data_IF_516701327530
#
_entry.id   IF_516701327530
#
_cell.length_a   1.000
_cell.length_b   1.000
_cell.length_c   1.000
_cell.angle_alpha   90.00
_cell.angle_beta   90.00
_cell.angle_gamma   90.00
#
_symmetry.space_group_name_H-M   'P 1'
#
loop_
_entity.id
_entity.type
_entity.pdbx_description
1 polymer ?
#
# COMPACT_ATOMS: atom_id res chain seq x y z
N UNK A 1 -9.77 -10.90 51.18
CA UNK A 1 -8.59 -11.83 51.00
C UNK A 1 -7.92 -11.32 49.46
N UNK A 2 -6.54 -11.92 48.53
CA UNK A 2 -6.87 -11.89 47.49
C UNK A 2 -7.11 -12.94 46.84
N UNK A 3 -7.73 -13.05 46.00
CA UNK A 3 -8.34 -14.17 44.64
C UNK A 3 -7.83 -14.11 43.99
N UNK A 4 -7.77 -15.24 42.97
CA UNK A 4 -6.89 -15.40 41.56
C UNK A 4 -7.23 -14.35 40.81
N UNK A 5 -5.87 -14.06 40.57
CA UNK A 5 -6.05 -12.97 39.58
C UNK A 5 -6.10 -11.06 39.48
N UNK A 6 -5.92 -11.01 40.87
CA UNK A 6 -5.98 -9.75 41.61
C UNK A 6 -5.08 -9.66 42.72
N UNK A 7 -3.86 -9.49 42.54
CA UNK A 7 -3.21 -9.55 43.63
C UNK A 7 -2.49 -7.66 43.91
N UNK A 8 -1.77 -7.34 44.60
CA UNK A 8 -1.22 -5.89 45.32
C UNK A 8 -0.78 -5.16 43.79
N UNK A 9 -0.55 -5.94 42.73
CA UNK A 9 0.17 -5.61 41.89
C UNK A 9 -0.68 -5.27 40.36
N UNK A 10 -0.97 -6.22 40.44
CA UNK A 10 -2.29 -6.51 39.58
C UNK A 10 -3.96 -6.05 39.74
N UNK A 11 -4.12 -4.61 40.01
CA UNK A 11 -4.97 -4.42 40.50
C UNK A 11 -6.14 -3.00 40.06
N UNK A 12 -6.97 -3.19 39.79
CA UNK A 12 -8.19 -1.68 40.08
C UNK A 12 -7.73 -0.18 40.75
N UNK A 13 -7.19 -0.73 41.49
CA UNK A 13 -6.75 0.36 43.14
C UNK A 13 -6.27 1.82 42.50
N UNK A 14 -5.60 1.71 41.54
CA UNK A 14 -5.19 3.14 40.51
C UNK A 14 -5.09 2.94 39.19
N UNK A 15 -4.92 4.09 38.58
CA UNK A 15 -4.94 4.18 37.05
C UNK A 15 -3.93 3.62 36.82
N UNK A 16 -2.57 3.96 36.70
CA UNK A 16 -1.45 3.15 36.14
C UNK A 16 -1.63 1.12 36.21
N UNK A 17 -2.14 0.60 37.87
CA UNK A 17 -2.46 -0.25 37.55
C UNK A 17 -3.33 -1.01 36.88
N UNK A 18 -4.78 -0.14 36.89
CA UNK A 18 -5.58 -0.50 35.61
C UNK A 18 -5.41 -0.79 34.63
N UNK A 19 -4.40 -0.01 34.01
CA UNK A 19 -3.95 0.20 32.60
C UNK A 19 -3.01 -1.28 32.23
N UNK A 20 -2.40 -1.40 32.96
CA UNK A 20 -1.18 -2.72 32.79
C UNK A 20 -2.38 -4.06 32.99
N UNK A 21 -2.92 -4.31 33.89
CA UNK A 21 -4.38 -5.33 33.92
C UNK A 21 -4.91 -5.12 32.33
N UNK A 22 -5.73 -4.12 32.24
CA UNK A 22 -6.45 -4.31 30.97
C UNK A 22 -5.86 -4.10 29.96
N UNK A 23 -4.39 -3.83 29.63
CA UNK A 23 -3.54 -4.10 28.68
C UNK A 23 -3.16 -5.49 28.33
N UNK A 24 -2.91 -6.13 29.41
CA UNK A 24 -2.89 -7.77 29.69
C UNK A 24 -4.41 -8.34 28.85
N UNK A 25 -4.95 -7.85 29.34
CA UNK A 25 -6.73 -8.50 28.88
C UNK A 25 -6.70 -8.30 27.39
N UNK A 26 -6.70 -7.02 26.44
CA UNK A 26 -6.79 -6.94 25.74
C UNK A 26 -5.90 -7.74 24.76
N UNK A 27 -5.10 -9.01 24.77
CA UNK A 27 -4.48 -9.84 24.42
C UNK A 27 -5.30 -11.23 24.91
N UNK A 28 -6.70 -11.25 25.39
CA UNK A 28 -6.85 -12.14 25.95
C UNK A 28 -6.18 -13.09 26.98
N UNK A 29 -5.39 -12.33 27.50
CA UNK A 29 -4.37 -13.22 28.16
C UNK A 29 -5.12 -12.48 30.23
N UNK A 30 -5.25 -14.17 30.98
CA UNK A 30 -5.44 -13.64 31.99
C UNK A 30 -7.18 -13.26 32.54
N UNK A 31 -7.99 -13.15 31.91
CA UNK A 31 -9.18 -12.78 31.87
C UNK A 31 -10.14 -13.41 33.07
N UNK A 32 -9.50 -14.76 33.15
CA UNK A 32 -10.26 -15.70 33.57
C UNK A 32 -9.90 -15.57 35.28
N UNK A 33 -8.84 -15.15 35.60
CA UNK A 33 -8.32 -14.93 36.84
C UNK A 33 -9.15 -13.79 37.24
N UNK A 34 -8.97 -12.46 36.71
CA UNK A 34 -9.67 -10.98 36.85
C UNK A 34 -10.85 -11.12 37.09
N UNK A 35 -12.03 -12.33 35.89
CA UNK A 35 -13.18 -12.38 36.35
C UNK A 35 -13.51 -13.07 37.47
N UNK A 36 -12.80 -14.31 38.22
CA UNK A 36 -12.87 -15.03 39.19
C UNK A 36 -12.85 -13.97 40.68
N UNK A 37 -11.94 -12.45 40.49
CA UNK A 37 -11.82 -11.62 41.20
C UNK A 37 -12.83 -10.55 41.31
N UNK A 38 -13.41 -10.48 40.12
CA UNK A 38 -14.62 -9.68 40.52
C UNK A 38 -16.10 -9.83 40.28
N UNK A 39 -16.00 -11.37 40.65
CA UNK A 39 -17.53 -11.69 40.55
C UNK A 39 -17.89 -12.49 41.73
N UNK A 40 -16.68 -12.59 42.71
CA UNK A 40 -16.68 -13.04 44.00
C UNK A 40 -17.37 -12.50 45.02
N UNK A 41 -18.71 -13.01 45.18
CA UNK A 41 -19.58 -12.71 46.07
C UNK A 41 -19.05 -13.40 47.42
N UNK A 42 -18.82 -14.15 47.42
CA UNK A 42 -18.56 -15.48 48.86
C UNK A 42 -17.01 -14.97 49.32
N UNK A 43 -17.05 -14.85 50.74
CA UNK A 43 -16.10 -14.83 51.66
C UNK A 43 -15.55 -13.28 51.38
N UNK A 44 -16.84 -12.38 51.06
CA UNK A 44 -16.47 -10.69 51.13
C UNK A 44 -16.88 -10.02 52.35
N UNK A 45 -16.84 -8.68 52.72
CA UNK A 45 -17.01 -7.68 53.85
C UNK A 45 -18.26 -6.69 53.11
N UNK A 46 -19.29 -6.77 53.14
CA UNK A 46 -20.26 -6.08 52.87
C UNK A 46 -20.21 -4.46 53.86
N UNK A 47 -20.71 -3.46 52.78
CA UNK A 47 -20.37 -2.09 52.60
C UNK A 47 -21.12 -1.43 53.99
N UNK A 48 -20.43 -0.89 55.33
CA UNK A 48 -21.07 -0.39 56.46
C UNK A 48 -20.50 1.13 56.26
N UNK A 49 -21.93 1.85 56.20
CA UNK A 49 -21.52 3.18 56.32
C UNK A 49 -21.31 3.97 57.27
N UNK A 50 -21.69 2.88 58.28
CA UNK A 50 -21.68 3.67 59.96
C UNK A 50 -20.15 3.27 60.52
N UNK A 51 -19.75 2.27 59.82
CA UNK A 51 -17.83 2.28 59.81
C UNK A 51 -16.73 2.87 59.16
N UNK A 52 -17.64 3.21 57.72
CA UNK A 52 -16.97 3.84 56.85
C UNK A 52 -15.90 3.02 55.96
N UNK A 53 -16.55 1.96 55.80
CA UNK A 53 -15.61 0.71 54.90
C UNK A 53 -16.81 0.46 54.25
N UNK A 54 -16.26 0.40 52.69
CA UNK A 54 -16.91 0.42 51.60
C UNK A 54 -16.96 -1.15 51.05
N UNK A 55 -16.85 -1.98 52.31
CA UNK A 55 -16.58 -3.99 51.60
C UNK A 55 -15.19 -4.05 50.46
N UNK A 56 -15.73 -5.32 50.33
CA UNK A 56 -14.67 -6.07 49.32
C UNK A 56 -15.23 -6.76 48.45
N UNK A 57 -16.61 -7.14 48.53
CA UNK A 57 -17.08 -7.94 47.61
C UNK A 57 -17.51 -7.62 45.98
N UNK A 58 -17.23 -8.30 45.47
CA UNK A 58 -17.57 -8.80 44.01
C UNK A 58 -18.91 -8.29 43.47
N UNK A 59 -19.22 -8.43 42.20
CA UNK A 59 -20.85 -7.95 41.97
C UNK A 59 -20.83 -8.72 40.05
N UNK A 60 -21.18 -9.99 40.45
CA UNK A 60 -21.35 -10.74 38.97
C UNK A 60 -21.88 -10.44 38.14
N UNK A 61 -22.85 -10.03 38.09
CA UNK A 61 -24.07 -9.13 37.12
C UNK A 61 -22.69 -8.01 36.26
N UNK A 62 -22.45 -7.17 36.93
CA UNK A 62 -21.59 -5.77 36.51
C UNK A 62 -20.29 -6.79 35.76
N UNK A 63 -19.51 -7.19 36.73
CA UNK A 63 -17.97 -7.91 36.84
C UNK A 63 -18.28 -8.30 35.03
N UNK A 64 -19.12 -9.36 35.05
CA UNK A 64 -19.87 -10.14 33.41
C UNK A 64 -19.83 -9.53 32.59
N UNK A 65 -20.80 -8.15 32.75
CA UNK A 65 -20.72 -7.39 31.63
C UNK A 65 -19.48 -6.41 31.20
N UNK A 66 -18.54 -5.90 32.22
CA UNK A 66 -17.78 -5.15 32.25
C UNK A 66 -16.74 -5.90 31.37
N UNK A 67 -16.46 -7.31 31.92
CA UNK A 67 -15.32 -7.92 31.24
C UNK A 67 -15.76 -8.50 29.77
N UNK A 68 -17.02 -9.15 29.69
CA UNK A 68 -17.52 -9.38 28.09
C UNK A 68 -17.52 -7.75 26.98
N UNK A 69 -17.84 -7.03 27.54
CA UNK A 69 -18.09 -5.80 26.51
C UNK A 69 -16.39 -5.33 25.75
N UNK A 70 -15.39 -5.35 26.90
CA UNK A 70 -14.10 -5.32 27.30
C UNK A 70 -13.36 -6.08 26.24
N UNK A 71 -13.37 -7.35 26.20
CA UNK A 71 -13.20 -8.10 25.34
C UNK A 71 -13.62 -8.18 23.89
N UNK A 72 -14.92 -8.19 23.77
CA UNK A 72 -15.32 -8.10 22.24
C UNK A 72 -15.25 -6.73 21.75
N UNK A 73 -14.80 -5.34 22.55
CA UNK A 73 -14.20 -4.33 21.84
C UNK A 73 -13.16 -4.17 21.40
N UNK A 74 -12.63 -5.16 22.39
CA UNK A 74 -10.73 -5.16 21.64
C UNK A 74 -10.44 -5.82 20.77
N UNK A 75 -11.50 -7.28 21.03
CA UNK A 75 -11.07 -8.36 19.84
C UNK A 75 -11.51 -7.41 18.31
N UNK A 76 -12.78 -6.92 18.61
CA UNK A 76 -13.70 -6.16 17.32
C UNK A 76 -12.27 -4.89 16.69
N UNK A 77 -11.78 -3.48 17.62
CA UNK A 77 -10.75 -3.02 17.35
C UNK A 77 -9.41 -4.14 16.87
N UNK A 78 -8.92 -4.85 17.63
CA UNK A 78 -7.39 -5.69 16.93
C UNK A 78 -7.83 -5.84 15.46
N UNK A 79 -8.71 -6.55 15.64
CA UNK A 79 -9.20 -7.71 14.38
C UNK A 79 -9.29 -6.14 12.70
N UNK A 80 -10.21 -5.43 13.23
CA UNK A 80 -9.83 -4.20 12.09
C UNK A 80 -9.43 -3.77 11.88
N UNK A 81 -8.22 -3.34 13.06
CA UNK A 81 -7.08 -2.46 12.52
C UNK A 81 -5.86 -3.81 11.83
N UNK A 82 -5.89 -5.06 12.04
CA UNK A 82 -5.26 -6.18 11.61
C UNK A 82 -5.57 -6.12 9.71
N UNK A 83 -6.87 -6.27 9.63
CA UNK A 83 -7.23 -5.90 8.05
C UNK A 83 -6.73 -5.15 7.22
N UNK A 84 -7.38 -4.35 8.24
CA UNK A 84 -6.80 -2.16 7.43
C UNK A 84 -5.12 -2.27 7.08
N UNK A 85 -4.50 -3.18 8.12
CA UNK A 85 -3.08 -2.75 7.78
C UNK A 85 -2.41 -3.93 6.61
N UNK A 86 -3.21 -5.00 6.60
CA UNK A 86 -2.87 -6.06 5.79
C UNK A 86 -3.33 -5.10 4.10
N UNK A 87 -4.89 -4.49 4.26
CA UNK A 87 -5.24 -4.04 3.16
C UNK A 87 -4.65 -3.72 2.93
N UNK A 88 -4.12 -2.23 3.55
CA UNK A 88 -3.01 -1.25 3.19
C UNK A 88 -1.61 -1.49 2.46
N UNK A 89 -1.64 -2.34 3.12
CA UNK A 89 -0.18 -3.06 2.70
C UNK A 89 -0.16 -4.02 0.97
N UNK A 90 -1.03 -4.42 1.16
CA UNK A 90 -1.68 -5.40 0.10
C UNK A 90 -1.79 -4.56 -1.19
N UNK A 91 -2.68 -3.31 -1.06
CA UNK A 91 -3.20 -2.02 -1.68
C UNK A 91 -1.39 -1.78 -1.97
N UNK A 92 -1.02 -1.23 -1.28
CA UNK A 92 0.42 -0.58 -1.80
C UNK A 92 0.76 -1.69 -2.83
N UNK A 93 1.14 -2.81 -2.29
CA UNK A 93 1.74 -3.57 -3.31
C UNK A 93 1.45 -3.96 -4.85
N UNK A 94 -0.26 -3.50 -4.99
CA UNK A 94 -0.46 -3.80 -5.80
C UNK A 94 -0.18 -2.90 -6.75
N UNK A 95 -0.53 -1.41 -5.99
CA UNK A 95 -0.45 -0.04 -7.03
C UNK A 95 1.26 0.04 -7.55
N UNK A 96 1.86 -0.66 -6.87
CA UNK A 96 3.29 -0.58 -7.22
C UNK A 96 3.49 -1.47 -8.63
N UNK A 97 2.86 -2.73 -8.91
CA UNK A 97 2.43 -3.78 -9.42
C UNK A 97 1.62 -2.76 -10.91
N UNK A 98 0.87 -2.25 -10.60
CA UNK A 98 -0.07 -1.76 -11.25
C UNK A 98 -0.09 -0.34 -12.00
N UNK A 99 0.88 0.37 -11.23
CA UNK A 99 0.81 2.12 -11.44
C UNK A 99 2.17 2.29 -12.82
N UNK A 100 3.12 1.66 -13.03
CA UNK A 100 4.17 1.76 -13.45
C UNK A 100 4.11 1.15 -15.01
N UNK A 101 5.00 1.43 -15.62
CA UNK A 101 5.87 0.94 -16.51
C UNK A 101 6.87 -0.77 -15.57
N UNK A 102 6.62 -1.82 -15.99
CA UNK A 102 7.40 -2.15 -15.11
C UNK A 102 9.13 -2.77 -16.46
N UNK A 103 10.22 -3.02 -15.67
CA UNK A 103 11.54 -3.58 -16.77
C UNK A 103 11.16 -4.59 -18.06
N UNK A 104 10.24 -5.49 -17.67
CA UNK A 104 9.73 -6.36 -18.59
C UNK A 104 9.17 -5.63 -19.77
N UNK A 105 8.00 -4.41 -19.36
CA UNK A 105 7.87 -3.55 -20.67
C UNK A 105 9.15 -2.83 -21.15
N UNK A 106 9.91 -2.52 -21.01
CA UNK A 106 11.25 -2.09 -21.46
C UNK A 106 11.94 -3.17 -22.52
N UNK A 107 12.18 -4.48 -21.83
CA UNK A 107 12.58 -5.01 -22.55
C UNK A 107 11.74 -5.32 -23.94
N UNK A 108 10.35 -5.76 -23.64
CA UNK A 108 9.33 -6.09 -24.65
C UNK A 108 9.64 -4.89 -25.77
N UNK A 109 9.81 -4.02 -25.70
CA UNK A 109 10.08 -2.82 -26.78
C UNK A 109 11.02 -2.79 -27.56
N UNK A 110 12.32 -2.96 -26.73
CA UNK A 110 13.62 -3.20 -27.26
C UNK A 110 13.90 -4.75 -28.07
N UNK A 111 12.70 -6.05 -27.72
CA UNK A 111 13.42 -7.22 -28.11
C UNK A 111 12.29 -6.61 -29.70
N UNK A 112 11.27 -5.80 -29.79
CA UNK A 112 10.32 -5.64 -30.85
C UNK A 112 10.80 -4.72 -31.89
N UNK A 113 11.45 -3.44 -31.14
CA UNK A 113 12.70 -2.46 -31.91
C UNK A 113 13.67 -3.01 -32.70
N UNK A 114 14.29 -4.72 -32.47
CA UNK A 114 15.53 -5.12 -33.47
C UNK A 114 14.98 -5.85 -34.42
N UNK A 115 13.96 -6.00 -34.82
CA UNK A 115 13.32 -6.55 -35.97
C UNK A 115 13.12 -5.40 -36.79
N UNK A 116 12.93 -4.24 -36.23
CA UNK A 116 12.82 -2.82 -37.68
C UNK A 116 14.15 -2.49 -37.49
N UNK A 117 14.97 -2.23 -37.16
CA UNK A 117 16.47 -2.41 -37.07
C UNK A 117 17.10 -3.25 -36.11
N UNK A 118 17.08 -4.27 -37.35
CA UNK A 118 18.11 -5.15 -36.93
C UNK A 118 20.06 -5.12 -36.85
N UNK A 119 20.32 -3.90 -37.75
CA UNK A 119 21.60 -3.05 -38.05
C UNK A 119 22.01 -2.51 -36.63
N UNK A 120 21.07 -2.31 -35.74
CA UNK A 120 21.41 -1.53 -34.45
C UNK A 120 21.46 0.43 -34.54
N UNK A 121 21.06 0.86 -35.67
CA UNK A 121 21.04 1.92 -35.97
C UNK A 121 20.47 3.23 -35.03
N UNK A 122 19.52 2.71 -33.89
CA UNK A 122 19.03 3.62 -33.12
C UNK A 122 17.59 4.41 -34.08
N UNK A 123 17.87 4.06 -35.11
CA UNK A 123 16.46 4.74 -35.96
C UNK A 123 15.59 3.42 -36.86
N UNK A 124 14.79 4.10 -36.83
CA UNK A 124 13.63 3.78 -37.91
C UNK A 124 13.17 4.48 -38.49
N UNK A 125 12.31 4.49 -39.98
CA UNK A 125 12.18 5.13 -41.10
C UNK A 125 10.35 5.66 -40.52
N UNK A 126 9.90 7.11 -40.65
CA UNK A 126 8.36 7.15 -40.30
C UNK A 126 7.06 6.70 -40.82
N UNK A 127 7.31 5.61 -42.37
CA UNK A 127 6.38 4.82 -42.72
C UNK A 127 6.50 3.78 -41.83
N UNK A 128 7.60 3.26 -41.11
CA UNK A 128 7.52 2.05 -39.90
C UNK A 128 6.93 2.11 -39.02
N UNK A 129 6.66 3.38 -38.35
CA UNK A 129 6.24 3.47 -37.23
C UNK A 129 4.73 2.90 -36.95
N UNK A 130 3.92 3.37 -37.80
CA UNK A 130 2.25 2.62 -37.74
C UNK A 130 2.45 1.35 -37.40
N UNK A 131 3.43 0.37 -37.64
CA UNK A 131 3.60 -1.09 -37.73
C UNK A 131 4.24 -1.26 -36.59
N UNK A 132 5.11 -0.78 -36.16
CA UNK A 132 5.92 -1.16 -34.90
C UNK A 132 4.67 -0.61 -33.63
N UNK A 133 4.14 0.26 -33.68
CA UNK A 133 3.14 0.66 -32.64
C UNK A 133 1.94 -0.32 -32.47
N UNK A 134 1.82 -0.90 -33.42
CA UNK A 134 0.57 -1.99 -33.78
C UNK A 134 0.89 -3.18 -33.41
N UNK A 135 2.36 -3.58 -33.57
CA UNK A 135 3.20 -5.35 -33.48
C UNK A 135 3.51 -4.82 -31.77
N UNK A 136 4.00 -3.84 -31.07
CA UNK A 136 4.19 -3.70 -29.37
C UNK A 136 2.94 -4.56 -28.79
N UNK A 137 3.51 -5.14 -27.52
CA UNK A 137 2.12 -6.04 -26.27
C UNK A 137 1.88 -4.48 -25.78
N UNK A 138 0.42 -4.91 -25.04
CA UNK A 138 0.69 -4.20 -23.84
C UNK A 138 0.99 -4.31 -22.65
N UNK A 139 1.42 -3.09 -22.35
CA UNK A 139 0.97 -1.68 -22.30
C UNK A 139 0.77 -0.61 -23.47
N UNK A 140 2.39 -0.78 -24.04
CA UNK A 140 2.43 -0.24 -25.15
C UNK A 140 1.66 -0.06 -26.64
N UNK A 141 1.40 -0.89 -26.53
CA UNK A 141 0.71 -1.58 -27.90
C UNK A 141 -0.13 0.20 -28.39
N UNK A 142 -0.46 0.86 -29.60
CA UNK A 142 -1.00 1.48 -30.24
C UNK A 142 -1.67 0.74 -31.44
N UNK A 143 -3.03 0.35 -31.22
CA UNK A 143 -3.70 -0.80 -32.33
C UNK A 143 -3.75 0.73 -33.59
N UNK A 144 -4.03 -0.02 -35.15
CA UNK A 144 -4.44 0.47 -36.07
C UNK A 144 -5.73 0.95 -35.92
N UNK A 145 -6.41 1.92 -36.28
CA UNK A 145 -5.85 3.04 -37.45
C UNK A 145 -5.45 4.02 -35.84
N UNK A 146 -3.52 4.45 -36.02
CA UNK A 146 -3.10 4.86 -34.96
C UNK A 146 -2.52 6.07 -35.60
N UNK A 147 -2.43 6.61 -37.00
CA UNK A 147 -1.97 8.15 -37.18
C UNK A 147 -1.95 9.13 -36.69
N UNK A 148 -3.58 9.27 -36.22
CA UNK A 148 -3.95 10.50 -35.75
C UNK A 148 -3.10 10.53 -34.22
N UNK A 149 -3.00 9.66 -33.33
CA UNK A 149 -2.59 9.20 -31.97
C UNK A 149 -0.88 9.63 -32.48
N UNK A 150 0.05 8.80 -33.57
CA UNK A 150 1.08 9.41 -34.02
C UNK A 150 1.23 10.95 -34.03
N UNK A 151 0.37 11.65 -34.73
CA UNK A 151 0.38 13.06 -34.85
C UNK A 151 0.23 13.95 -33.44
N UNK A 152 -0.89 13.29 -32.59
CA UNK A 152 -0.53 13.47 -31.30
C UNK A 152 0.24 13.67 -30.20
N UNK A 153 1.20 12.83 -30.17
CA UNK A 153 2.57 12.59 -29.84
C UNK A 153 3.52 13.37 -29.59
N UNK A 154 3.59 14.35 -31.03
CA UNK A 154 4.37 14.90 -31.39
C UNK A 154 6.05 14.52 -31.38
N UNK A 155 6.05 13.10 -31.58
CA UNK A 155 7.33 12.59 -32.32
C UNK A 155 8.33 13.32 -32.85
N UNK A 156 9.57 13.81 -32.17
CA UNK A 156 10.18 14.54 -33.42
C UNK A 156 10.80 13.01 -34.76
N UNK A 157 10.89 14.08 -35.49
CA UNK A 157 11.53 13.46 -36.99
C UNK A 157 12.81 13.58 -37.71
N UNK A 158 13.90 12.77 -37.63
CA UNK A 158 15.31 13.60 -37.88
C UNK A 158 15.49 13.95 -39.31
N UNK A 159 16.73 14.24 -40.06
CA UNK A 159 16.64 14.20 -41.29
C UNK A 159 16.54 12.72 -41.98
N UNK A 160 15.32 13.12 -43.19
CA UNK A 160 15.48 11.74 -43.84
C UNK A 160 14.45 10.55 -43.24
N UNK A 161 13.08 11.66 -42.91
CA UNK A 161 12.06 10.61 -42.40
C UNK A 161 12.18 9.86 -41.24
N UNK A 162 13.77 10.21 -40.71
CA UNK A 162 13.97 9.22 -39.48
C UNK A 162 13.58 9.30 -38.25
N UNK A 163 13.32 8.87 -37.33
CA UNK A 163 12.68 8.81 -35.93
C UNK A 163 13.96 8.16 -34.81
N UNK A 164 14.38 8.28 -33.95
CA UNK A 164 14.76 8.04 -32.87
C UNK A 164 14.28 6.79 -31.80
N UNK A 165 14.60 6.02 -31.56
CA UNK A 165 14.54 5.08 -30.53
C UNK A 165 13.72 5.96 -29.43
N UNK A 166 14.47 6.54 -28.66
CA UNK A 166 14.33 7.01 -27.03
C UNK A 166 13.19 8.33 -26.89
N UNK A 167 13.44 8.98 -28.48
CA UNK A 167 12.05 10.04 -28.37
C UNK A 167 10.78 9.05 -28.60
N UNK A 168 10.72 7.40 -29.38
CA UNK A 168 9.21 6.88 -29.59
C UNK A 168 8.82 6.14 -27.86
N UNK A 169 10.00 5.78 -27.60
CA UNK A 169 10.05 5.00 -25.92
C UNK A 169 9.00 6.33 -25.12
N UNK A 170 9.84 7.47 -25.27
CA UNK A 170 9.47 8.88 -24.35
C UNK A 170 8.07 9.08 -24.81
N UNK A 171 7.66 9.47 -25.74
CA UNK A 171 6.47 9.78 -26.01
C UNK A 171 5.11 8.77 -25.85
N UNK A 172 5.78 7.07 -25.45
CA UNK A 172 4.95 6.34 -25.24
C UNK A 172 4.56 5.97 -23.76
N UNK A 173 5.63 6.18 -23.60
CA UNK A 173 5.69 6.43 -21.83
C UNK A 173 4.80 7.48 -21.56
N UNK A 174 4.61 8.77 -22.02
CA UNK A 174 4.19 10.12 -21.63
C UNK A 174 2.68 9.64 -22.21
N UNK A 175 2.66 9.40 -23.36
CA UNK A 175 0.87 9.10 -23.33
C UNK A 175 0.20 7.45 -22.48
N UNK A 176 1.48 6.49 -22.16
CA UNK A 176 1.30 5.58 -21.17
C UNK A 176 0.36 6.26 -19.58
N UNK A 177 0.86 6.92 -19.20
CA UNK A 177 0.63 7.86 -17.90
C UNK A 177 -0.46 8.73 -18.26
N UNK A 178 -0.67 9.40 -19.61
CA UNK A 178 -1.33 10.43 -20.00
C UNK A 178 -2.84 9.48 -19.61
N UNK A 179 -2.75 8.30 -20.31
CA UNK A 179 -4.10 7.28 -20.23
C UNK A 179 -4.96 7.11 -19.25
N UNK A 180 -3.76 7.03 -17.82
CA UNK A 180 -4.30 6.51 -16.54
C UNK A 180 -4.62 6.96 -15.84
N UNK A 181 -4.50 8.30 -16.35
CA UNK A 181 -4.66 9.98 -15.04
C UNK A 181 -3.76 9.76 -14.04
N UNK A 182 -2.95 9.15 -14.06
CA UNK A 182 -1.27 9.73 -13.16
C UNK A 182 -0.95 11.27 -13.31
N UNK A 183 -1.09 12.08 -12.68
CA UNK A 183 0.50 13.18 -13.26
C UNK A 183 1.93 12.08 -13.38
N UNK A 184 2.89 12.79 -14.31
CA UNK A 184 4.11 11.69 -14.48
C UNK A 184 4.81 12.78 -13.55
N UNK A 185 5.38 11.74 -12.19
CA UNK A 185 6.12 11.75 -11.44
C UNK A 185 7.08 11.41 -12.80
N UNK A 186 8.07 12.51 -12.82
CA UNK A 186 9.25 12.16 -13.14
C UNK A 186 10.37 10.79 -12.62
N UNK A 187 9.95 9.84 -12.65
CA UNK A 187 10.95 9.01 -12.40
C UNK A 187 12.30 9.13 -12.90
N UNK A 188 13.46 9.80 -11.68
CA UNK A 188 14.90 10.15 -12.06
C UNK A 188 15.58 9.57 -12.67
N UNK A 189 15.38 8.98 -13.36
CA UNK A 189 15.98 7.56 -13.98
C UNK A 189 15.86 8.12 -15.55
N UNK A 190 14.41 8.76 -15.96
CA UNK A 190 14.16 8.92 -17.18
C UNK A 190 14.91 10.52 -17.18
N UNK A 191 15.14 11.40 -16.02
CA UNK A 191 15.70 12.13 -16.56
C UNK A 191 17.14 12.06 -16.33
N UNK A 192 18.03 11.10 -16.04
CA UNK A 192 19.42 11.15 -16.32
C UNK A 192 19.56 10.23 -17.72
N UNK A 193 18.83 9.27 -18.53
CA UNK A 193 18.71 9.79 -19.75
C UNK A 193 18.51 10.50 -20.52
N UNK A 194 17.79 11.47 -20.02
CA UNK A 194 17.32 12.66 -20.94
C UNK A 194 18.42 13.69 -20.40
N UNK A 195 19.78 14.00 -20.56
CA UNK A 195 20.94 15.17 -21.25
C UNK A 195 20.57 15.64 -22.34
N UNK A 196 19.68 16.75 -22.39
CA UNK A 196 19.54 17.70 -23.83
C UNK A 196 20.81 17.26 -24.34
N UNK A 197 20.87 16.61 -25.46
CA UNK A 197 21.56 16.59 -26.37
C UNK A 197 21.17 16.65 -27.80
N UNK A 198 21.54 18.62 -27.78
CA UNK A 198 22.00 19.01 -29.60
C UNK A 198 22.78 19.01 -29.96
N UNK A 199 23.64 17.71 -29.70
CA UNK A 199 25.14 17.56 -29.68
C UNK A 199 25.20 16.26 -30.31
N UNK A 200 24.58 15.32 -30.47
CA UNK A 200 24.88 13.58 -31.26
C UNK A 200 25.14 14.07 -32.52
N UNK A 201 25.94 13.16 -33.32
CA UNK A 201 26.75 13.46 -34.56
C UNK A 201 25.95 12.77 -35.93
N UNK A 202 24.54 13.16 -35.87
CA UNK A 202 23.97 13.41 -36.76
C UNK A 202 22.15 13.27 -36.32
N UNK A 203 21.77 13.96 -35.45
CA UNK A 203 20.91 14.27 -34.51
C UNK A 203 20.41 15.98 -35.19
N UNK A 204 20.73 16.30 -36.02
CA UNK A 204 19.36 17.44 -36.86
C UNK A 204 17.92 17.21 -36.80
N UNK A 205 17.16 18.16 -35.84
CA UNK A 205 15.82 18.07 -35.67
C UNK A 205 15.27 18.88 -37.06
#
# INVERSE_FOLDING_TARGET
KEKSGLDDVYNFKTFPKSMILLFQMSTSAGWDGVLDGIINEEDCEQPNPEMGSPGDCGSSTVGIAFLLSYLVISFLIVINMYIAVILENYSQATEDVQEGLTDDDYDMYYEIWQQFDPDGTQYIRYDQLSEFLDVLEPPLQIHKPNKYKIVSMDIPICKGDLMFCVDILDALTKDFFARKGNPIEETGELAEVAPGRPDEVGYEP
#
